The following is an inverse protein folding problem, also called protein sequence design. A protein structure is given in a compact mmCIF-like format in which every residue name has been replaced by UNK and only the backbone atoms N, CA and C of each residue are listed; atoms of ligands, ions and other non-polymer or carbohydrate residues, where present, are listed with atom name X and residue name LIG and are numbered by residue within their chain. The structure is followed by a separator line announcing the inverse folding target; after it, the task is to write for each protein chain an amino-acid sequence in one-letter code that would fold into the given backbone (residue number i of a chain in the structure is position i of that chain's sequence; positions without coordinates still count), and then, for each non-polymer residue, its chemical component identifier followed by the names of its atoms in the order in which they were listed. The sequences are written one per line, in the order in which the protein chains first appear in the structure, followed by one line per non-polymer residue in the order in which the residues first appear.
data_IF_641475267142
#
_entry.id   IF_641475267142
#
_cell.length_a   1.000
_cell.length_b   1.000
_cell.length_c   1.000
_cell.angle_alpha   90.00
_cell.angle_beta   90.00
_cell.angle_gamma   90.00
#
_symmetry.space_group_name_H-M   'P 1'
#
loop_
_entity.id
_entity.type
_entity.pdbx_description
1 polymer ?
#
# COMPACT_ATOMS: atom_id res chain seq x y z
N UNK A 1 25.84 -0.15 -3.93
CA UNK A 1 25.18 -1.14 -3.76
C UNK A 1 24.74 -1.64 -2.32
N UNK A 2 23.56 -2.09 -1.84
CA UNK A 2 23.22 -2.21 -0.23
C UNK A 2 21.78 -1.74 0.11
N UNK A 3 21.36 -0.81 -1.01
CA UNK A 3 20.40 0.00 -0.55
C UNK A 3 19.44 -0.92 -0.26
N UNK A 4 18.15 -0.81 0.55
CA UNK A 4 17.02 -1.22 1.18
C UNK A 4 15.63 -0.37 0.83
N UNK A 5 14.88 -1.31 0.13
CA UNK A 5 13.30 -0.61 -0.37
C UNK A 5 12.25 -1.45 0.33
N UNK A 6 11.59 -0.64 1.20
CA UNK A 6 9.82 -1.10 1.87
C UNK A 6 8.85 -0.21 0.88
N UNK A 7 8.07 -1.38 0.75
CA UNK A 7 7.32 -0.64 -0.31
C UNK A 7 5.51 -1.14 0.61
N UNK A 8 4.78 -0.28 1.04
CA UNK A 8 3.90 -0.56 2.23
C UNK A 8 2.68 0.46 1.95
N UNK A 9 2.70 1.30 0.45
CA UNK A 9 2.07 2.62 0.32
C UNK A 9 0.80 1.80 -0.76
N UNK A 10 1.04 1.68 -2.19
CA UNK A 10 0.22 1.51 -3.08
C UNK A 10 1.75 1.13 -4.10
N UNK A 11 1.12 0.07 -5.72
CA UNK A 11 1.72 -0.74 -5.99
C UNK A 11 2.76 0.44 -7.30
N UNK A 12 1.16 1.16 -7.72
CA UNK A 12 1.78 2.79 -8.88
C UNK A 12 2.29 3.52 -8.58
N UNK A 13 3.12 3.76 -7.38
CA UNK A 13 3.87 4.55 -7.14
C UNK A 13 4.93 4.29 -7.56
N UNK A 14 5.40 3.27 -8.09
CA UNK A 14 6.75 2.94 -8.53
C UNK A 14 6.47 2.28 -9.89
N UNK A 15 7.95 2.44 -10.78
CA UNK A 15 7.93 1.33 -11.52
C UNK A 15 8.38 -0.63 -11.20
N UNK A 16 7.29 -0.93 -10.81
CA UNK A 16 7.33 -2.15 -10.67
C UNK A 16 8.07 -2.97 -10.81
N UNK A 17 8.33 -3.11 -12.41
CA UNK A 17 9.60 -3.62 -13.28
C UNK A 17 10.49 -3.54 -13.16
N UNK A 18 10.87 -2.91 -12.82
CA UNK A 18 12.17 -1.19 -12.99
C UNK A 18 12.70 -2.20 -11.23
N UNK A 19 11.77 -1.67 -10.83
CA UNK A 19 12.42 -2.19 -8.84
C UNK A 19 12.41 -3.73 -8.75
N UNK A 20 11.51 -4.54 -9.44
CA UNK A 20 12.47 -6.01 -9.50
C UNK A 20 13.74 -6.05 -10.15
N UNK A 21 13.78 -5.93 -11.53
CA UNK A 21 15.20 -6.09 -12.04
C UNK A 21 16.49 -5.31 -11.59
N UNK A 22 16.09 -4.42 -10.16
CA UNK A 22 16.94 -3.91 -9.38
C UNK A 22 17.40 -5.14 -8.64
N UNK A 23 16.25 -5.46 -7.90
CA UNK A 23 16.25 -6.89 -6.93
C UNK A 23 17.02 -7.65 -7.20
N UNK A 24 16.86 -8.53 -8.97
CA UNK A 24 17.56 -9.66 -9.65
C UNK A 24 19.09 -9.21 -10.01
N UNK A 25 19.04 -7.73 -10.47
CA UNK A 25 20.66 -7.74 -9.91
C UNK A 25 21.16 -7.20 -9.30
N UNK A 26 20.63 -7.62 -8.07
CA UNK A 26 21.26 -7.55 -6.17
C UNK A 26 21.98 -5.93 -6.27
N UNK A 27 20.94 -5.23 -6.88
CA UNK A 27 21.63 -3.29 -6.71
C UNK A 27 20.81 -2.94 -5.54
N UNK A 28 19.72 -3.89 -5.00
CA UNK A 28 19.17 -3.10 -4.19
C UNK A 28 18.53 -4.87 -2.97
N UNK A 29 17.45 -4.81 -1.86
CA UNK A 29 17.22 -5.47 -1.22
C UNK A 29 15.52 -4.68 -1.04
N UNK A 30 14.14 -5.73 -0.97
CA UNK A 30 13.22 -4.93 -1.32
C UNK A 30 12.38 -5.52 -0.24
N UNK A 31 11.53 -5.21 0.57
CA UNK A 31 9.98 -5.95 1.43
C UNK A 31 8.75 -5.07 0.89
N UNK A 32 8.07 -5.88 -0.08
CA UNK A 32 6.92 -5.23 -0.53
C UNK A 32 5.73 -5.69 -0.18
N UNK A 33 4.33 -5.04 0.22
CA UNK A 33 3.45 -5.50 0.56
C UNK A 33 1.88 -5.30 -0.57
N UNK A 34 2.55 -4.11 -1.33
CA UNK A 34 1.43 -4.11 -2.03
C UNK A 34 1.75 -3.92 -3.14
N UNK A 35 1.16 -4.66 -4.22
CA UNK A 35 1.01 -5.61 -5.55
C UNK A 35 0.41 -4.99 -6.71
N UNK A 36 0.30 -4.56 -7.92
CA UNK A 36 0.15 -4.29 -9.14
C UNK A 36 -1.41 -5.06 -9.29
N UNK A 37 -1.17 -6.37 -9.02
CA UNK A 37 -2.27 -7.64 -8.97
C UNK A 37 -1.95 -8.04 -7.78
N UNK A 38 -3.71 -8.12 -7.39
CA UNK A 38 -3.80 -9.06 -6.32
C UNK A 38 -4.79 -10.23 -5.91
N UNK A 39 -4.81 -11.41 -5.81
CA UNK A 39 -3.59 -12.12 -5.44
C UNK A 39 -2.67 -12.24 -6.01
N UNK A 40 -1.02 -11.68 -5.61
CA UNK A 40 0.11 -12.38 -6.81
C UNK A 40 0.26 -13.52 -7.94
N UNK A 41 0.21 -13.59 -8.75
CA UNK A 41 0.13 -15.17 -9.25
C UNK A 41 0.87 -16.02 -8.71
N UNK A 42 0.97 -16.96 -8.74
CA UNK A 42 1.65 -18.28 -8.87
C UNK A 42 2.73 -18.26 -9.49
N UNK A 43 2.97 -17.78 -10.77
CA UNK A 43 4.03 -18.22 -11.24
C UNK A 43 4.39 -16.60 -11.49
N UNK A 44 4.43 -15.41 -10.87
CA UNK A 44 5.19 -14.25 -10.68
C UNK A 44 6.45 -14.40 -10.08
N UNK A 45 7.68 -13.76 -11.37
CA UNK A 45 8.46 -13.44 -11.48
C UNK A 45 9.41 -12.73 -9.60
N UNK A 46 8.52 -12.14 -8.68
CA UNK A 46 8.88 -12.02 -7.81
C UNK A 46 9.36 -12.81 -6.94
N UNK A 47 8.47 -14.25 -6.83
CA UNK A 47 8.59 -15.42 -5.98
C UNK A 47 9.64 -16.36 -5.33
N UNK A 48 10.61 -16.22 -6.49
CA UNK A 48 11.27 -16.94 -6.37
C UNK A 48 12.87 -15.65 -6.41
N UNK A 49 12.86 -14.30 -6.37
CA UNK A 49 14.26 -13.38 -6.34
C UNK A 49 14.11 -13.48 -5.01
N UNK A 50 15.81 -13.76 -4.92
CA UNK A 50 16.37 -13.35 -4.24
C UNK A 50 16.75 -12.10 -3.68
N UNK A 51 16.72 -11.90 -2.39
CA UNK A 51 16.53 -10.45 -1.77
C UNK A 51 15.29 -9.48 -1.96
N UNK A 52 14.20 -10.43 -1.82
CA UNK A 52 12.91 -10.22 -1.92
C UNK A 52 12.18 -10.20 -0.97
N UNK A 53 11.58 -9.86 -0.04
CA UNK A 53 10.64 -9.97 1.32
C UNK A 53 9.09 -9.75 0.57
N UNK A 54 7.97 -11.06 0.59
CA UNK A 54 6.94 -10.64 -0.05
C UNK A 54 6.06 -11.17 1.16
N UNK A 55 5.21 -9.88 1.00
CA UNK A 55 3.95 -9.68 2.37
C UNK A 55 2.62 -9.59 1.38
N UNK A 56 1.47 -10.00 1.57
CA UNK A 56 -0.04 -10.12 1.32
C UNK A 56 -0.58 -8.80 1.57
N UNK A 57 -0.43 -7.72 1.20
CA UNK A 57 -1.13 -6.88 1.74
C UNK A 57 -1.64 -6.36 2.98
N UNK A 58 -0.92 -6.89 3.80
CA UNK A 58 -1.09 -7.24 5.44
C UNK A 58 -0.70 -5.81 6.41
N UNK A 59 0.11 -5.08 5.86
CA UNK A 59 1.10 -3.90 6.74
C UNK A 59 0.24 -3.17 7.28
N UNK A 60 -0.96 -2.97 6.88
CA UNK A 60 -2.23 -2.38 7.37
C UNK A 60 -3.40 -2.50 8.11
N UNK A 61 -3.20 -4.12 7.99
CA UNK A 61 -4.71 -5.00 8.21
C UNK A 61 -3.96 -5.29 9.44
N UNK A 62 -3.38 -4.83 10.98
CA UNK A 62 -3.34 -5.18 12.04
C UNK A 62 -4.47 -4.63 13.28
N UNK A 63 -5.25 -5.14 13.98
CA UNK A 63 -6.11 -4.89 15.33
C UNK A 63 -5.45 -3.65 15.64
N UNK A 64 -4.41 -3.58 15.82
CA UNK A 64 -4.27 -1.59 16.44
C UNK A 64 -4.38 -0.63 15.81
N UNK A 65 -4.16 -0.95 14.17
CA UNK A 65 -4.37 -0.14 13.34
C UNK A 65 -6.17 0.28 13.00
N UNK A 66 -6.62 -0.69 13.38
CA UNK A 66 -7.94 -0.82 12.66
C UNK A 66 -8.70 -0.24 14.06
N UNK A 67 -8.25 -0.60 15.72
CA UNK A 67 -8.18 0.01 16.38
C UNK A 67 -7.93 1.73 16.68
N UNK A 68 -7.15 2.19 16.07
CA UNK A 68 -6.74 3.71 15.57
C UNK A 68 -7.33 3.85 14.80
N UNK A 69 -7.66 3.73 13.89
CA UNK A 69 -8.43 4.09 12.70
C UNK A 69 -10.08 4.56 13.19
N UNK A 70 -10.74 3.44 13.61
CA UNK A 70 -11.96 3.64 14.50
C UNK A 70 -11.89 5.31 15.96
N UNK A 71 -10.76 5.36 16.64
CA UNK A 71 -10.98 6.35 17.37
C UNK A 71 -10.29 7.74 16.95
N UNK A 72 -9.48 7.95 15.57
CA UNK A 72 -9.59 8.97 14.67
C UNK A 72 -10.93 9.11 14.43
N UNK A 73 -11.96 8.28 13.36
CA UNK A 73 -13.18 8.78 13.19
C UNK A 73 -14.10 8.98 14.15
N UNK A 74 -14.06 8.66 15.24
CA UNK A 74 -14.99 8.72 16.66
C UNK A 74 -14.58 10.57 17.07
N UNK A 75 -13.27 10.69 16.97
CA UNK A 75 -12.70 12.17 17.57
C UNK A 75 -13.16 13.44 16.46
N UNK A 76 -13.03 12.69 15.17
CA UNK A 76 -13.63 13.74 13.89
C UNK A 76 -14.61 13.66 13.86
N UNK A 77 -15.76 13.05 14.13
CA UNK A 77 -17.47 12.83 14.75
C UNK A 77 -17.71 13.72 15.51
N UNK A 78 -17.21 13.23 16.55
CA UNK A 78 -16.92 14.37 17.58
C UNK A 78 -16.85 16.33 17.25
N UNK A 79 -16.22 16.99 16.49
CA UNK A 79 -15.82 17.43 16.29
C UNK A 79 -16.82 17.91 15.46
N UNK A 80 -16.96 17.52 14.22
CA UNK A 80 -18.35 17.87 13.34
C UNK A 80 -19.42 17.64 14.02
N UNK A 81 -20.01 17.03 14.90
CA UNK A 81 -21.34 17.25 15.61
C UNK A 81 -21.39 18.63 16.12
N UNK A 82 -20.26 19.65 16.65
CA UNK A 82 -20.02 20.40 17.37
C UNK A 82 -19.86 22.00 16.52
N UNK A 83 -20.15 21.23 15.04
CA UNK A 83 -20.04 22.48 14.04
C UNK A 83 -18.12 22.63 13.36
N UNK A 84 -17.19 22.00 13.82
CA UNK A 84 -15.79 22.21 13.61
C UNK A 84 -15.32 21.09 12.49
N UNK A 85 -14.46 20.93 11.99
CA UNK A 85 -13.72 20.75 10.70
C UNK A 85 -13.11 19.71 11.92
N UNK A 86 -12.77 18.62 10.83
CA UNK A 86 -11.77 17.36 11.17
C UNK A 86 -10.56 17.58 11.13
N UNK A 87 -10.23 17.27 12.39
CA UNK A 87 -8.55 16.94 12.83
C UNK A 87 -7.87 16.03 12.60
N UNK A 88 -8.13 14.71 12.44
CA UNK A 88 -7.60 13.22 12.49
C UNK A 88 -7.59 12.79 10.93
N UNK A 89 -8.46 13.04 10.21
CA UNK A 89 -8.56 12.26 8.80
C UNK A 89 -8.32 13.19 7.52
N UNK A 90 -8.00 12.94 6.43
CA UNK A 90 -7.97 14.05 5.49
C UNK A 90 -9.59 14.21 5.03
N UNK A 91 -10.22 14.65 4.19
CA UNK A 91 -11.10 15.01 3.64
C UNK A 91 -10.84 14.43 2.26
N UNK A 92 -11.98 13.64 2.18
CA UNK A 92 -12.05 12.85 0.51
C UNK A 92 -12.52 13.74 -0.38
N UNK A 93 -11.00 14.06 -1.04
CA UNK A 93 -11.50 14.89 -2.16
C UNK A 93 -11.65 13.92 -3.50
N UNK A 94 -12.99 14.13 -4.33
CA UNK A 94 -13.05 13.01 -5.36
C UNK A 94 -11.80 13.36 -6.48
N UNK A 95 -10.93 14.15 -6.36
CA UNK A 95 -9.92 14.15 -7.06
C UNK A 95 -9.02 13.52 -6.85
N UNK A 96 -8.28 13.21 -5.42
CA UNK A 96 -7.77 12.11 -4.67
C UNK A 96 -8.38 10.98 -4.56
N UNK A 97 -9.31 10.88 -4.14
CA UNK A 97 -10.14 9.41 -3.94
C UNK A 97 -9.93 8.88 -5.87
N UNK A 98 -10.15 9.44 -6.59
CA UNK A 98 -9.99 9.24 -8.31
C UNK A 98 -8.46 8.25 -8.55
N UNK A 99 -7.64 9.20 -7.87
CA UNK A 99 -6.28 8.91 -7.76
C UNK A 99 -6.30 6.93 -6.97
N UNK A 100 -6.65 7.31 -5.88
CA UNK A 100 -6.65 5.73 -5.55
C UNK A 100 -7.73 5.00 -5.75
N UNK A 101 -8.20 4.70 -6.75
CA UNK A 101 -9.56 3.72 -7.56
C UNK A 101 -8.34 2.62 -8.15
N UNK A 102 -7.97 1.74 -7.48
CA UNK A 102 -6.88 0.09 -8.40
C UNK A 102 -8.40 0.09 -9.13
N UNK A 103 -7.70 0.14 -10.24
CA UNK A 103 -8.90 -0.56 -11.61
C UNK A 103 -9.03 -2.17 -11.32
N UNK A 104 -9.86 -2.68 -11.11
CA UNK A 104 -10.17 -4.43 -10.97
C UNK A 104 -9.20 -4.55 -12.74
N UNK A 105 -8.46 -5.47 -12.24
CA UNK A 105 -7.81 -6.45 -13.53
C UNK A 105 -9.06 -7.06 -13.49
N UNK A 106 -9.22 -6.73 -14.80
CA UNK A 106 -10.30 -7.25 -16.14
C UNK A 106 -9.78 -8.84 -16.28
N UNK A 107 -10.86 -9.83 -15.43
CA UNK A 107 -10.05 -10.89 -15.37
C UNK A 107 -10.83 -11.51 -16.99
N UNK A 108 -9.51 -12.21 -17.64
CA UNK A 108 -9.39 -12.61 -18.85
C UNK A 108 -10.24 -14.45 -18.56
#
# INVERSE_FOLDING_TARGET
AGARFVLVSRAPVVDFDALLDRVAAGRLTAAIDVWPAEPVPAAHRARTLDGLVLSPHRAGGIPQAFAEIGRMVLDDLTLIARGLPPARMQIAAPELVARYRNRPVAGD
#
